data_IF_932736092781
#
_entry.id   IF_932736092781
#
_cell.length_a   1.000
_cell.length_b   1.000
_cell.length_c   1.000
_cell.angle_alpha   90.00
_cell.angle_beta   90.00
_cell.angle_gamma   90.00
#
_symmetry.space_group_name_H-M   'P 1'
#
loop_
_entity.id
_entity.type
_entity.pdbx_description
1 polymer ?
#
# COMPACT_ATOMS: atom_id res chain seq x y z
N UNK A 1 -13.61 -7.29 -0.99
CA UNK A 1 -12.19 -6.96 -0.83
C UNK A 1 -11.57 -7.76 -0.77
N UNK A 2 -10.52 -8.52 -1.13
CA UNK A 2 -9.55 -9.27 -0.43
C UNK A 2 -9.00 -9.31 0.91
N UNK A 3 -8.42 -10.33 1.63
CA UNK A 3 -7.79 -10.41 2.61
C UNK A 3 -6.36 -9.48 3.11
N UNK A 4 -5.66 -9.64 1.79
CA UNK A 4 -4.59 -9.09 1.84
C UNK A 4 -4.64 -7.86 2.19
N UNK A 5 -5.00 -6.89 0.87
CA UNK A 5 -5.51 -5.10 0.96
C UNK A 5 -5.51 -5.10 2.28
N UNK A 6 -6.81 -5.51 3.06
CA UNK A 6 -7.70 -5.10 4.07
C UNK A 6 -6.86 -5.45 5.20
N UNK A 7 -5.70 -6.58 5.45
CA UNK A 7 -5.21 -6.88 6.48
C UNK A 7 -4.20 -6.23 6.78
N UNK A 8 -3.06 -5.66 5.42
CA UNK A 8 -2.43 -4.82 5.26
C UNK A 8 -2.28 -3.15 6.00
N UNK A 9 -3.35 -2.69 5.86
CA UNK A 9 -4.02 -1.77 6.34
C UNK A 9 -3.78 -1.56 7.81
N UNK A 10 -4.79 -2.71 8.17
CA UNK A 10 -5.53 -3.09 9.63
C UNK A 10 -3.60 -3.41 10.52
N UNK A 11 -2.60 -3.79 10.17
CA UNK A 11 -1.39 -4.09 10.60
C UNK A 11 -0.59 -2.79 10.50
N UNK A 12 -1.05 -1.64 9.68
CA UNK A 12 -0.29 -0.56 10.10
C UNK A 12 -0.97 0.68 10.46
N UNK A 13 -2.35 0.58 10.81
CA UNK A 13 -2.72 1.19 12.03
C UNK A 13 -2.62 0.98 13.01
N UNK A 14 -2.86 -0.60 13.18
CA UNK A 14 -2.41 -0.60 14.80
C UNK A 14 -0.80 -0.42 15.02
N UNK A 15 0.18 -0.87 14.12
CA UNK A 15 1.26 -0.14 14.98
C UNK A 15 1.20 1.71 14.96
N UNK A 16 0.45 2.01 14.63
CA UNK A 16 0.38 3.54 14.88
C UNK A 16 0.14 4.75 13.05
N UNK A 17 0.42 3.92 12.63
CA UNK A 17 0.46 4.20 10.72
C UNK A 17 -0.62 4.97 10.58
N UNK A 18 -1.11 6.07 9.43
CA UNK A 18 -1.93 6.08 8.76
C UNK A 18 -2.04 5.12 7.56
N UNK A 19 -3.00 4.63 7.52
CA UNK A 19 -3.23 4.01 6.12
C UNK A 19 -4.15 4.09 5.24
N UNK A 20 -4.02 3.94 3.93
CA UNK A 20 -5.39 3.74 3.16
C UNK A 20 -5.18 3.26 1.91
N UNK A 21 -6.35 2.45 1.34
CA UNK A 21 -6.12 2.11 -0.09
C UNK A 21 -6.06 3.66 -1.10
N UNK A 22 -5.61 3.63 -1.96
CA UNK A 22 -5.76 4.27 -2.80
C UNK A 22 -5.49 4.24 -4.19
N UNK A 23 -5.22 5.18 -5.49
CA UNK A 23 -5.21 4.99 -6.40
C UNK A 23 -6.88 4.03 -7.19
N UNK A 24 -6.12 3.12 -8.59
CA UNK A 24 -6.85 2.81 -9.26
C UNK A 24 -8.31 1.77 -8.48
N UNK A 25 -7.49 0.55 -7.80
CA UNK A 25 -8.20 0.11 -7.13
C UNK A 25 -9.83 0.43 -6.29
N UNK A 26 -9.36 1.37 -5.46
CA UNK A 26 -10.53 2.61 -5.18
C UNK A 26 -11.50 2.71 -5.74
N UNK A 27 -11.01 3.23 -7.29
CA UNK A 27 -12.26 3.92 -8.07
C UNK A 27 -13.08 2.32 -8.99
N UNK A 28 -12.18 1.19 -9.07
CA UNK A 28 -13.37 0.20 -9.33
C UNK A 28 -13.83 -0.44 -8.33
N UNK A 29 -13.51 -0.31 -7.16
CA UNK A 29 -14.24 -0.77 -6.18
C UNK A 29 -15.61 0.25 -6.15
N UNK A 30 -15.34 1.44 -6.34
CA UNK A 30 -16.50 2.83 -6.12
C UNK A 30 -17.49 2.33 -7.57
N UNK A 31 -17.24 1.30 -8.54
CA UNK A 31 -17.85 0.98 -10.01
C UNK A 31 -18.66 -0.49 -9.38
N UNK A 32 -17.99 -0.92 -8.50
CA UNK A 32 -18.47 -2.47 -8.11
C UNK A 32 -17.54 -3.10 -9.03
N UNK A 33 -16.55 -2.76 -9.64
CA UNK A 33 -15.17 -3.87 -10.30
C UNK A 33 -14.42 -4.53 -9.54
N UNK A 34 -13.83 -5.15 -10.40
CA UNK A 34 -13.04 -5.71 -9.77
C UNK A 34 -11.68 -5.54 -9.58
N UNK A 35 -10.98 -4.54 -8.53
CA UNK A 35 -9.65 -4.31 -9.11
C UNK A 35 -8.42 -5.02 -9.48
N UNK A 36 -7.40 -4.84 -10.52
CA UNK A 36 -6.53 -5.45 -11.16
C UNK A 36 -5.13 -5.66 -10.32
N UNK A 37 -4.96 -3.91 -9.81
CA UNK A 37 -3.88 -3.78 -8.56
C UNK A 37 -4.81 -3.79 -7.33
N UNK A 38 -3.44 -3.53 -6.08
CA UNK A 38 -3.72 -3.01 -4.86
C UNK A 38 -2.90 -2.29 -4.31
N UNK A 39 -3.07 -1.12 -4.56
CA UNK A 39 -2.68 0.44 -4.00
C UNK A 39 -2.70 0.96 -2.67
N UNK A 40 -1.75 0.82 -1.40
CA UNK A 40 -2.34 1.33 -0.19
C UNK A 40 -1.29 2.61 -0.36
N UNK A 41 -1.03 4.04 0.59
CA UNK A 41 -0.35 4.83 0.97
C UNK A 41 -0.48 4.69 2.38
N UNK A 42 0.73 5.27 3.13
CA UNK A 42 0.71 4.85 4.67
C UNK A 42 1.88 6.57 5.21
N UNK A 43 1.67 6.74 6.10
CA UNK A 43 2.77 7.71 6.98
C UNK A 43 3.83 6.84 7.31
N UNK A 44 4.00 5.53 7.37
CA UNK A 44 4.79 4.95 7.30
C UNK A 44 5.92 4.92 6.88
N UNK A 45 7.19 4.79 7.36
CA UNK A 45 8.60 5.05 6.30
C UNK A 45 8.92 3.80 5.72
N UNK A 46 9.37 3.66 4.85
CA UNK A 46 9.55 2.10 3.93
C UNK A 46 10.39 0.77 4.77
N UNK A 47 11.36 2.03 5.38
CA UNK A 47 12.28 0.72 6.74
C UNK A 47 10.99 0.06 7.81
N UNK A 48 10.27 1.03 8.28
CA UNK A 48 9.01 0.50 9.21
C UNK A 48 8.01 -0.48 8.41
N UNK A 49 7.29 -0.32 7.30
CA UNK A 49 6.59 -1.23 6.39
C UNK A 49 7.25 -2.47 6.30
N UNK A 50 8.71 -1.74 5.51
CA UNK A 50 9.32 -3.83 5.56
C UNK A 50 9.86 -4.40 6.43
N UNK A 51 9.83 -3.89 8.41
CA UNK A 51 9.57 -4.62 9.19
C UNK A 51 8.35 -4.95 9.90
N UNK A 52 7.32 -4.83 9.78
CA UNK A 52 5.69 -4.74 9.66
C UNK A 52 5.69 -6.12 8.69
N UNK A 53 5.96 -6.48 7.58
CA UNK A 53 5.87 -6.99 6.49
C UNK A 53 7.00 -8.18 6.21
N UNK A 54 7.46 -8.68 6.87
CA UNK A 54 8.53 -9.66 6.57
C UNK A 54 8.47 -10.21 5.29
N UNK A 55 9.34 -10.42 4.89
CA UNK A 55 9.25 -11.14 3.35
C UNK A 55 8.81 -10.34 2.32
N UNK A 56 8.57 -9.15 2.36
CA UNK A 56 8.16 -7.84 1.37
C UNK A 56 9.48 -7.52 0.69
N UNK A 57 9.69 -7.35 -0.67
CA UNK A 57 10.40 -6.32 -1.47
C UNK A 57 9.91 -4.41 -1.51
N UNK A 58 11.55 -4.10 -1.11
CA UNK A 58 11.49 -2.70 -1.47
C UNK A 58 12.09 -2.00 -2.38
N UNK A 59 10.88 -1.38 -2.77
CA UNK A 59 12.04 -0.18 -4.16
C UNK A 59 12.15 1.02 -3.51
N UNK A 60 13.74 1.51 -3.82
CA UNK A 60 14.50 2.47 -3.05
C UNK A 60 14.12 3.59 -3.75
N UNK A 61 13.89 3.90 -4.72
CA UNK A 61 13.77 4.71 -5.44
C UNK A 61 12.06 6.04 -5.10
N UNK A 62 11.38 5.41 -4.80
CA UNK A 62 9.67 5.70 -4.57
C UNK A 62 9.63 5.46 -3.32
N UNK A 63 10.14 4.61 -2.33
CA UNK A 63 9.47 4.29 -1.17
C UNK A 63 8.97 3.31 -0.94
N UNK A 64 8.19 2.39 -2.17
CA UNK A 64 7.35 1.81 -2.27
C UNK A 64 7.68 0.13 -1.80
N UNK A 65 7.20 -0.39 -1.23
CA UNK A 65 7.06 -1.71 -0.60
C UNK A 65 5.67 -2.72 -1.18
N UNK A 66 6.82 -3.85 -1.79
CA UNK A 66 5.39 -4.93 -2.24
C UNK A 66 5.55 -6.12 -1.06
N UNK A 67 4.50 -6.35 -1.11
CA UNK A 67 3.77 -7.21 -0.22
C UNK A 67 3.62 -8.80 -0.92
N UNK A 68 4.46 -9.63 -1.16
CA UNK A 68 4.14 -10.66 -2.52
C UNK A 68 3.07 -11.73 -1.84
N UNK A 69 1.98 -11.32 -1.57
CA UNK A 69 0.68 -11.89 -1.06
C UNK A 69 -0.36 -11.94 -1.96
N UNK A 70 -1.17 -12.75 -2.27
CA UNK A 70 -2.56 -13.22 -3.21
C UNK A 70 -3.33 -12.47 -2.52
N UNK A 71 -4.00 -10.88 -3.29
CA UNK A 71 -3.17 -10.78 -4.28
C UNK A 71 -2.08 -9.84 -3.66
N UNK A 72 -1.27 -9.50 -4.68
CA UNK A 72 -0.09 -8.46 -4.46
C UNK A 72 -0.72 -6.99 -3.92
N UNK A 73 0.13 -6.53 -2.94
CA UNK A 73 -0.06 -5.29 -1.98
C UNK A 73 1.06 -4.09 -2.58
N UNK A 74 0.86 -3.10 -3.13
CA UNK A 74 1.70 -2.25 -3.43
C UNK A 74 1.95 -0.90 -2.35
N UNK A 75 2.66 -0.54 -1.03
CA UNK A 75 2.16 -0.01 0.14
C UNK A 75 3.62 1.33 -0.42
N UNK A 76 3.33 2.56 -0.50
CA UNK A 76 3.74 3.71 -0.69
C UNK A 76 3.88 4.84 0.92
N UNK A 77 4.71 5.21 0.62
CA UNK A 77 5.04 6.32 2.14
C UNK A 77 4.11 7.67 1.37
N UNK A 78 3.78 8.04 2.26
CA UNK A 78 3.00 9.53 1.93
C UNK A 78 4.42 10.52 1.03
N UNK A 79 4.04 10.75 0.04
CA UNK A 79 5.02 12.02 -0.51
C UNK A 79 4.43 12.83 -1.48
N UNK A 80 5.01 13.89 -1.94
CA UNK A 80 4.76 15.20 -2.71
C UNK A 80 5.80 14.82 -3.94
N UNK A 81 5.10 14.64 -4.60
CA UNK A 81 5.62 14.14 -6.28
C UNK A 81 5.52 16.02 -6.59
N UNK A 82 6.45 17.06 -6.32
CA UNK A 82 6.79 18.01 -6.67
C UNK A 82 7.21 17.94 -8.21
N UNK A 83 6.17 18.05 -9.60
CA UNK A 83 7.36 17.36 -10.49
C UNK A 83 5.87 16.69 -12.13
N UNK A 84 4.61 17.27 -11.45
CA UNK A 84 4.32 17.42 -13.34
C UNK A 84 4.39 18.84 -13.46
N UNK A 85 5.32 18.97 -14.61
CA UNK A 85 5.83 20.09 -15.82
C UNK A 85 4.58 19.29 -16.59
#
# INVERSE_FOLDING_TARGET
MPAAPRDSIAVLMRAGYEAALVGGCVRDLLRGERPGDWDAATSAPPDAVSALFPGSSWENRFGTVTLHANPTVEITTFRDESGYA
#
